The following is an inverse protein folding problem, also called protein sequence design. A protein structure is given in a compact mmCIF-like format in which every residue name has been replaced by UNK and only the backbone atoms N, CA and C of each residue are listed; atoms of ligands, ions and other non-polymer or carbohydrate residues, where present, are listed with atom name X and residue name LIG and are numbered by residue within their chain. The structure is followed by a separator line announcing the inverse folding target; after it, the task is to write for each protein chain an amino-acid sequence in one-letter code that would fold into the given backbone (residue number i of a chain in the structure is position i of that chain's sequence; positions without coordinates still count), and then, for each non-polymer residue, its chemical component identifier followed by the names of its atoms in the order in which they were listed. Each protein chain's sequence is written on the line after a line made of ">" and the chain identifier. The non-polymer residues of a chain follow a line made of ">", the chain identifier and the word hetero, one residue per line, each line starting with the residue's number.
data_IF_356232435450
#
_entry.id   IF_356232435450
#
_cell.length_a   1.000
_cell.length_b   1.000
_cell.length_c   1.000
_cell.angle_alpha   90.00
_cell.angle_beta   90.00
_cell.angle_gamma   90.00
#
_symmetry.space_group_name_H-M   'P 1'
#
loop_
_entity.id
_entity.type
_entity.pdbx_description
1 polymer ?
#
# COMPACT_ATOMS: atom_id res chain seq x y z
N UNK A 1 22.92 31.54 -54.09
CA UNK A 1 22.83 30.36 -53.77
C UNK A 1 23.48 29.38 -52.84
N UNK A 2 23.57 30.21 -51.78
CA UNK A 2 24.33 30.02 -50.70
C UNK A 2 23.12 29.77 -49.29
N UNK A 3 21.72 30.11 -49.77
CA UNK A 3 21.13 30.31 -48.56
C UNK A 3 20.14 28.58 -48.20
N UNK A 4 19.79 27.86 -49.42
CA UNK A 4 18.80 26.96 -49.22
C UNK A 4 19.71 25.62 -48.53
N UNK A 5 21.13 25.42 -48.53
CA UNK A 5 21.77 24.57 -48.16
C UNK A 5 22.56 24.69 -46.94
N UNK A 6 22.37 25.86 -46.50
CA UNK A 6 22.56 26.56 -44.79
C UNK A 6 21.36 26.43 -43.84
N UNK A 7 20.02 26.41 -44.88
CA UNK A 7 18.48 25.87 -44.04
C UNK A 7 18.30 24.44 -43.83
N UNK A 8 18.50 23.79 -44.57
CA UNK A 8 18.63 22.28 -44.90
C UNK A 8 19.59 21.77 -43.67
N UNK A 9 21.16 22.48 -43.54
CA UNK A 9 22.01 21.54 -42.73
C UNK A 9 21.38 21.95 -40.87
N UNK A 10 21.11 23.73 -41.11
CA UNK A 10 20.15 23.87 -40.07
C UNK A 10 18.96 23.10 -38.90
N UNK A 11 18.13 22.50 -40.19
CA UNK A 11 17.12 21.93 -39.84
C UNK A 11 17.61 20.39 -39.84
N UNK A 12 18.27 19.71 -40.63
CA UNK A 12 18.73 18.31 -40.02
C UNK A 12 19.54 18.19 -38.61
N UNK A 13 20.23 18.73 -38.13
CA UNK A 13 20.87 19.25 -37.15
C UNK A 13 19.73 19.66 -35.78
N UNK A 14 19.00 20.43 -36.39
CA UNK A 14 18.35 20.46 -34.99
C UNK A 14 16.62 19.26 -35.01
N UNK A 15 16.40 18.37 -36.23
CA UNK A 15 15.88 17.14 -36.11
C UNK A 15 16.21 16.19 -35.51
N UNK A 16 17.90 15.82 -35.38
CA UNK A 16 18.18 15.24 -34.32
C UNK A 16 18.49 15.63 -32.79
N UNK A 17 18.68 16.70 -32.71
CA UNK A 17 18.40 17.57 -31.37
C UNK A 17 17.35 16.74 -30.97
N UNK A 18 16.12 17.67 -31.84
CA UNK A 18 14.71 17.62 -31.15
C UNK A 18 14.17 15.54 -30.86
N UNK A 19 14.57 14.98 -31.70
CA UNK A 19 14.51 13.56 -31.60
C UNK A 19 14.97 13.04 -30.18
N UNK A 20 16.31 13.54 -30.39
CA UNK A 20 16.78 13.10 -28.59
C UNK A 20 16.63 13.87 -27.38
N UNK A 21 15.97 15.13 -27.61
CA UNK A 21 15.16 15.52 -26.48
C UNK A 21 14.26 15.00 -25.88
N UNK A 22 12.77 14.85 -27.20
CA UNK A 22 12.03 13.96 -26.34
C UNK A 22 12.07 12.29 -26.38
N UNK A 23 12.40 11.48 -26.58
CA UNK A 23 13.14 10.48 -26.43
C UNK A 23 13.46 10.48 -25.08
N UNK A 24 14.34 11.20 -24.82
CA UNK A 24 14.98 11.82 -23.05
C UNK A 24 13.90 12.10 -21.91
N UNK A 25 13.11 12.98 -23.07
CA UNK A 25 11.50 13.58 -21.93
C UNK A 25 10.91 12.36 -21.74
N UNK A 26 10.41 11.56 -22.75
CA UNK A 26 9.48 10.60 -22.71
C UNK A 26 9.76 9.34 -21.74
N UNK A 27 11.55 8.98 -22.06
CA UNK A 27 11.89 7.94 -20.66
C UNK A 27 11.73 8.73 -19.61
N UNK A 28 12.03 9.78 -19.31
CA UNK A 28 12.34 10.40 -17.99
C UNK A 28 10.72 9.95 -17.69
N UNK A 29 9.68 10.46 -18.14
CA UNK A 29 8.50 10.75 -17.59
C UNK A 29 7.84 9.13 -17.78
N UNK A 30 8.40 8.05 -18.15
CA UNK A 30 8.12 7.02 -18.53
C UNK A 30 8.71 6.42 -16.83
N UNK A 31 9.94 6.64 -16.55
CA UNK A 31 10.29 6.23 -15.51
C UNK A 31 9.41 6.93 -14.39
N UNK A 32 9.70 7.76 -14.54
CA UNK A 32 8.97 8.79 -13.37
C UNK A 32 7.68 8.04 -12.84
N UNK A 33 6.67 8.46 -14.32
CA UNK A 33 5.26 7.79 -14.03
C UNK A 33 5.24 6.01 -13.25
N UNK A 34 6.11 4.97 -14.29
CA UNK A 34 6.37 4.12 -14.13
C UNK A 34 6.72 3.60 -12.47
N UNK A 35 7.95 4.39 -11.54
CA UNK A 35 8.26 4.38 -10.33
C UNK A 35 7.45 5.19 -9.09
N UNK A 36 6.58 5.59 -9.71
CA UNK A 36 5.41 6.64 -8.70
C UNK A 36 4.48 5.84 -8.37
N UNK A 37 3.75 4.88 -9.56
CA UNK A 37 2.82 4.14 -9.29
C UNK A 37 3.44 2.79 -8.55
N UNK A 38 4.11 2.05 -9.21
CA UNK A 38 5.12 1.09 -8.46
C UNK A 38 5.26 1.25 -7.21
N UNK A 39 5.87 2.41 -7.06
CA UNK A 39 6.12 2.32 -4.88
C UNK A 39 4.94 2.92 -4.33
N UNK A 40 3.78 3.71 -5.03
CA UNK A 40 2.41 3.42 -4.47
C UNK A 40 1.77 2.20 -4.18
N UNK A 41 1.79 1.79 -4.83
CA UNK A 41 1.35 -0.14 -5.09
C UNK A 41 1.55 -0.89 -4.18
N UNK A 42 3.31 -0.65 -4.51
CA UNK A 42 3.82 -1.82 -3.25
C UNK A 42 3.42 -1.24 -2.26
N UNK A 43 3.42 -0.06 -1.70
CA UNK A 43 3.77 0.29 -0.35
C UNK A 43 1.92 0.54 0.22
N UNK A 44 0.88 0.32 -0.71
CA UNK A 44 -0.40 0.53 -0.28
C UNK A 44 -0.87 -1.76 0.14
N UNK A 45 -0.50 -2.01 -0.88
CA UNK A 45 -0.15 -3.71 -0.59
C UNK A 45 0.60 -4.42 0.57
N UNK A 46 1.82 -3.88 0.97
CA UNK A 46 2.56 -4.02 1.78
C UNK A 46 2.10 -3.57 3.36
N UNK A 47 0.91 -2.46 3.83
CA UNK A 47 0.35 -1.98 4.42
C UNK A 47 -0.94 -2.87 5.05
N UNK A 48 -1.22 -3.25 3.70
CA UNK A 48 -2.89 -3.95 3.57
C UNK A 48 -2.00 -5.63 4.20
N UNK A 49 -1.34 -6.42 3.61
CA UNK A 49 -0.63 -7.60 3.81
C UNK A 49 -0.12 -7.02 5.72
N UNK A 50 0.63 -6.40 6.11
CA UNK A 50 0.68 -6.22 7.76
C UNK A 50 -0.24 -5.94 8.69
N UNK A 51 -1.52 -5.65 8.06
CA UNK A 51 -2.47 -5.26 8.94
C UNK A 51 -3.42 -6.42 8.98
N UNK A 52 -3.59 -7.23 7.91
CA UNK A 52 -3.96 -9.10 7.47
C UNK A 52 -2.97 -9.53 8.64
N UNK A 53 -1.89 -9.37 8.49
CA UNK A 53 -1.08 -10.42 9.19
C UNK A 53 -1.48 -10.40 11.11
N UNK A 54 -1.38 -9.11 11.50
CA UNK A 54 -1.75 -8.50 12.41
C UNK A 54 -3.55 -9.01 12.89
N UNK A 55 -4.42 -9.01 12.45
CA UNK A 55 -5.59 -9.03 12.85
C UNK A 55 -5.60 -11.07 12.77
N UNK A 56 -4.87 -11.59 11.95
CA UNK A 56 -4.05 -13.05 11.83
C UNK A 56 -3.87 -13.57 13.21
N UNK A 57 -2.74 -12.68 13.70
CA UNK A 57 -2.13 -13.07 15.16
C UNK A 57 -3.56 -12.53 16.10
N UNK A 58 -3.69 -12.06 16.18
CA UNK A 58 -5.14 -11.41 17.37
C UNK A 58 -6.06 -12.92 17.33
N UNK A 59 -6.83 -13.07 16.19
CA UNK A 59 -7.38 -14.50 16.37
C UNK A 59 -6.78 -15.49 16.88
N UNK A 60 -5.44 -15.52 16.49
CA UNK A 60 -4.94 -16.73 16.75
C UNK A 60 -4.85 -16.90 18.51
N UNK A 61 -4.89 -15.57 19.13
CA UNK A 61 -4.27 -15.35 20.24
C UNK A 61 -4.88 -15.72 21.16
N UNK A 62 -6.59 -14.97 20.54
CA UNK A 62 -8.14 -15.38 20.97
C UNK A 62 -8.35 -16.93 20.83
N UNK A 63 -7.96 -17.44 20.13
CA UNK A 63 -8.37 -18.73 19.94
C UNK A 63 -7.22 -19.88 21.63
N UNK A 64 -6.17 -19.15 21.52
CA UNK A 64 -5.22 -19.79 22.46
C UNK A 64 -5.84 -19.20 23.92
N UNK A 65 -6.78 -17.92 23.99
CA UNK A 65 -7.17 -17.78 25.37
C UNK A 65 -8.11 -18.05 25.36
N UNK A 66 -9.27 -18.04 24.67
CA UNK A 66 -10.42 -17.92 25.11
C UNK A 66 -11.09 -19.16 24.49
N UNK A 67 -10.71 -19.92 23.20
CA UNK A 67 -11.12 -21.13 22.39
C UNK A 67 -11.35 -20.59 21.31
N UNK A 68 -11.93 -21.70 20.63
CA UNK A 68 -12.07 -21.88 18.49
C UNK A 68 -13.11 -20.39 18.18
N UNK A 69 -14.29 -20.67 19.30
CA UNK A 69 -15.70 -19.70 18.83
C UNK A 69 -15.31 -18.31 19.13
N UNK A 70 -14.43 -17.68 19.86
CA UNK A 70 -14.62 -16.67 20.00
C UNK A 70 -13.59 -15.79 19.42
N UNK A 71 -12.15 -17.29 18.76
CA UNK A 71 -11.65 -16.71 17.76
C UNK A 71 -12.23 -16.62 16.32
N UNK A 72 -13.23 -17.30 16.11
CA UNK A 72 -14.05 -16.67 14.90
C UNK A 72 -14.75 -15.73 14.52
N UNK A 73 -15.27 -15.48 15.73
CA UNK A 73 -16.11 -14.34 15.54
C UNK A 73 -15.07 -13.13 16.07
N UNK A 74 -14.07 -13.19 16.34
CA UNK A 74 -12.62 -12.32 16.66
C UNK A 74 -12.21 -12.29 15.15
N UNK A 75 -12.22 -12.80 14.53
CA UNK A 75 -12.16 -12.89 12.86
C UNK A 75 -12.70 -11.83 12.12
N UNK A 76 -14.09 -12.30 11.86
CA UNK A 76 -15.09 -11.78 11.26
C UNK A 76 -15.30 -10.23 11.71
N UNK A 77 -14.92 -9.41 13.12
CA UNK A 77 -15.14 -8.64 13.51
C UNK A 77 -13.88 -7.20 13.14
N UNK A 78 -12.28 -8.01 13.47
CA UNK A 78 -11.14 -7.71 13.27
C UNK A 78 -11.39 -7.39 11.09
N UNK A 79 -12.05 -8.07 10.63
CA UNK A 79 -11.98 -7.59 8.99
C UNK A 79 -12.59 -6.43 8.61
N UNK A 80 -13.64 -5.80 9.61
CA UNK A 80 -13.84 -4.31 9.51
C UNK A 80 -12.69 -3.42 9.90
N UNK A 81 -11.48 -3.19 10.77
CA UNK A 81 -10.99 -2.84 10.90
C UNK A 81 -9.27 -2.40 10.02
N UNK A 82 -9.31 -1.29 9.68
CA UNK A 82 -8.66 -0.63 8.69
C UNK A 82 -7.99 0.64 9.29
N UNK A 83 -7.82 0.97 10.24
CA UNK A 83 -7.08 1.94 11.03
C UNK A 83 -5.84 0.98 11.78
N UNK A 84 -4.74 1.22 11.49
CA UNK A 84 -3.77 0.48 11.94
C UNK A 84 -3.54 0.86 13.64
N UNK A 85 -3.90 1.62 13.90
CA UNK A 85 -3.71 2.17 15.77
C UNK A 85 -4.37 1.50 16.79
N UNK A 86 -5.89 1.45 16.17
CA UNK A 86 -6.49 0.62 16.33
C UNK A 86 -6.45 -0.72 16.59
N UNK A 87 -5.94 -1.26 15.31
CA UNK A 87 -5.28 -2.66 15.69
C UNK A 87 -4.31 -2.62 16.93
N UNK A 88 -3.30 -2.39 16.99
CA UNK A 88 -1.95 -2.21 18.17
C UNK A 88 -2.65 -2.10 19.22
N UNK A 89 -4.02 -1.13 19.52
CA UNK A 89 -4.57 -1.15 20.28
C UNK A 89 -5.36 -2.56 21.12
N UNK A 90 -6.00 -2.89 19.83
CA UNK A 90 -7.03 -4.19 20.06
C UNK A 90 -5.43 -5.39 20.52
N UNK A 91 -4.25 -5.62 20.40
CA UNK A 91 -3.34 -6.39 20.74
C UNK A 91 -3.66 -6.24 22.29
N UNK A 92 -3.03 -4.92 22.87
CA UNK A 92 -2.93 -4.85 24.60
C UNK A 92 -4.41 -5.24 25.09
N UNK A 93 -4.91 -4.77 24.70
CA UNK A 93 -6.66 -4.86 25.10
C UNK A 93 -6.82 -6.60 25.00
N UNK A 94 -6.69 -7.08 23.94
CA UNK A 94 -6.78 -9.00 24.37
C UNK A 94 -6.02 -9.51 24.86
N UNK A 95 -4.51 -8.78 25.62
CA UNK A 95 -3.78 -9.20 26.92
C UNK A 95 -4.45 -8.89 28.15
N UNK A 96 -5.32 -7.66 28.50
CA UNK A 96 -5.69 -7.31 29.59
C UNK A 96 -7.46 -7.92 29.86
N UNK A 97 -7.78 -8.13 28.73
CA UNK A 97 -9.37 -8.38 28.83
C UNK A 97 -9.29 -9.47 29.96
N UNK A 98 -10.65 -9.93 30.70
CA UNK A 98 -10.72 -10.64 31.43
C UNK A 98 -11.12 -12.16 30.76
N UNK A 99 -12.00 -11.94 29.95
CA UNK A 99 -12.76 -13.60 29.05
C UNK A 99 -13.15 -13.25 27.63
N UNK A 100 -12.78 -14.04 26.75
CA UNK A 100 -13.45 -13.90 25.62
C UNK A 100 -14.93 -12.65 25.28
N UNK A 101 -15.98 -12.61 25.88
CA UNK A 101 -16.99 -11.69 25.89
C UNK A 101 -16.53 -10.40 25.86
N UNK A 102 -15.70 -10.05 27.06
CA UNK A 102 -15.30 -8.78 27.49
C UNK A 102 -14.47 -8.23 26.19
N UNK A 103 -13.58 -9.40 25.52
CA UNK A 103 -12.43 -9.51 24.22
C UNK A 103 -13.57 -8.76 22.68
N UNK A 104 -14.88 -9.69 22.98
CA UNK A 104 -15.48 -9.48 21.81
C UNK A 104 -16.06 -8.23 22.06
N UNK A 105 -16.41 -7.29 23.27
CA UNK A 105 -17.13 -6.51 23.19
C UNK A 105 -16.33 -5.22 23.32
N UNK A 106 -14.94 -5.38 23.08
CA UNK A 106 -14.28 -4.63 22.31
C UNK A 106 -14.16 -4.00 21.20
N UNK A 107 -13.56 -5.32 20.20
CA UNK A 107 -13.68 -5.41 19.01
C UNK A 107 -14.82 -4.42 18.35
N UNK A 108 -15.69 -5.08 18.84
CA UNK A 108 -17.16 -4.23 17.94
C UNK A 108 -17.42 -2.75 18.89
N UNK A 109 -16.29 -2.30 19.52
CA UNK A 109 -16.29 -0.59 19.56
C UNK A 109 -15.25 -0.03 18.42
N UNK A 110 -14.65 -1.08 18.16
CA UNK A 110 -13.48 -0.42 17.43
C UNK A 110 -13.73 -0.45 15.95
N UNK A 111 -14.82 -1.76 15.23
CA UNK A 111 -15.50 -1.98 14.40
C UNK A 111 -16.33 -0.81 13.81
#
# INVERSE_FOLDING_TARGET
>A
MNDLSEVYHMLADNVETWTDQWKRQGLEQGLEQGLEQGLEQGLEQGLEEGRETTRHILSRLARRRFGSEVAEQSRSLLAGISDPEQLEELADQLLLSPDGDTWLTQIKRAT
#
